data_IF_111927126995
#
_entry.id   IF_111927126995
#
_cell.length_a   1.000
_cell.length_b   1.000
_cell.length_c   1.000
_cell.angle_alpha   90.00
_cell.angle_beta   90.00
_cell.angle_gamma   90.00
#
_symmetry.space_group_name_H-M   'P 1'
#
loop_
_entity.id
_entity.type
_entity.pdbx_description
1 polymer ?
#
# COMPACT_ATOMS: atom_id res chain seq x y z
N UNK A 1 -21.87 -49.02 9.93
CA UNK A 1 -21.50 -47.99 9.39
C UNK A 1 -21.07 -46.78 10.41
N UNK A 2 -20.04 -47.15 11.10
CA UNK A 2 -19.51 -46.10 12.57
C UNK A 2 -19.73 -44.58 11.67
N UNK A 3 -20.62 -43.87 12.21
CA UNK A 3 -21.15 -42.64 12.68
C UNK A 3 -20.06 -41.49 12.98
N UNK A 4 -18.69 -41.44 12.26
CA UNK A 4 -17.92 -40.14 13.10
C UNK A 4 -18.48 -39.16 14.17
N UNK A 5 -18.08 -39.02 15.21
CA UNK A 5 -18.52 -38.27 16.18
C UNK A 5 -18.61 -36.77 15.23
N UNK A 6 -19.95 -36.37 15.72
CA UNK A 6 -19.90 -34.92 15.09
C UNK A 6 -18.48 -34.11 16.07
N UNK A 7 -18.01 -33.24 15.49
CA UNK A 7 -16.90 -32.33 15.86
C UNK A 7 -17.77 -31.34 16.89
N UNK A 8 -16.90 -30.68 17.79
CA UNK A 8 -18.17 -29.08 18.24
C UNK A 8 -18.06 -28.18 17.26
N UNK A 9 -17.32 -28.21 16.84
CA UNK A 9 -17.64 -27.08 15.34
C UNK A 9 -19.02 -27.16 14.33
N UNK A 10 -18.55 -28.58 13.87
CA UNK A 10 -20.04 -29.38 12.98
C UNK A 10 -21.08 -29.02 13.96
N UNK A 11 -21.35 -29.65 15.34
CA UNK A 11 -22.33 -29.39 16.33
C UNK A 11 -22.87 -28.07 16.03
N UNK A 12 -21.67 -27.35 16.41
CA UNK A 12 -22.49 -25.55 16.32
C UNK A 12 -23.27 -24.69 15.05
N UNK A 13 -22.06 -25.45 14.10
CA UNK A 13 -23.00 -25.17 12.73
C UNK A 13 -24.21 -25.88 12.49
N UNK A 14 -24.67 -26.64 13.19
CA UNK A 14 -25.53 -27.60 13.08
C UNK A 14 -26.82 -26.96 13.95
N UNK A 15 -26.24 -26.75 15.10
CA UNK A 15 -27.68 -25.79 16.19
C UNK A 15 -27.91 -24.62 15.42
N UNK A 16 -27.20 -23.83 14.65
CA UNK A 16 -27.87 -22.36 13.82
C UNK A 16 -28.87 -22.72 12.77
N UNK A 17 -29.08 -24.33 11.86
CA UNK A 17 -29.54 -24.78 10.74
C UNK A 17 -29.19 -23.65 9.76
N UNK A 18 -29.53 -22.70 9.55
CA UNK A 18 -29.16 -21.99 8.25
C UNK A 18 -27.79 -21.44 8.33
N UNK A 19 -27.41 -21.66 6.72
CA UNK A 19 -26.08 -21.14 6.62
C UNK A 19 -26.01 -19.42 5.94
N UNK A 20 -25.14 -18.75 6.71
CA UNK A 20 -24.93 -17.44 6.30
C UNK A 20 -24.49 -17.48 4.54
N UNK A 21 -24.04 -18.03 3.80
CA UNK A 21 -23.78 -18.09 2.28
C UNK A 21 -25.13 -17.75 1.90
N UNK A 22 -25.79 -16.75 1.47
CA UNK A 22 -26.97 -16.68 1.05
C UNK A 22 -26.11 -15.92 -0.81
N UNK A 23 -26.83 -16.14 -1.78
CA UNK A 23 -26.58 -15.84 -3.56
C UNK A 23 -25.90 -14.54 -2.78
N UNK A 24 -26.72 -13.42 -2.24
CA UNK A 24 -26.30 -12.15 -2.21
C UNK A 24 -24.61 -12.28 -1.86
N UNK A 25 -24.28 -13.15 -0.53
CA UNK A 25 -23.40 -12.79 -0.28
C UNK A 25 -22.08 -13.83 -0.61
N UNK A 26 -22.06 -14.79 -1.55
CA UNK A 26 -21.61 -15.72 -2.40
C UNK A 26 -20.72 -14.63 -3.68
N UNK A 27 -21.99 -13.76 -4.41
CA UNK A 27 -21.94 -12.78 -5.13
C UNK A 27 -20.75 -11.68 -4.53
N UNK A 28 -21.14 -11.25 -3.55
CA UNK A 28 -20.62 -10.06 -2.54
C UNK A 28 -19.05 -10.76 -3.24
N UNK A 29 -18.64 -11.48 -2.14
CA UNK A 29 -17.32 -12.85 -1.76
C UNK A 29 -16.80 -12.56 -2.99
N UNK A 30 -17.36 -13.27 -4.11
CA UNK A 30 -17.06 -13.34 -5.59
C UNK A 30 -16.52 -12.04 -6.44
N UNK A 31 -17.25 -10.91 -6.38
CA UNK A 31 -17.04 -9.74 -6.72
C UNK A 31 -15.94 -9.16 -6.28
N UNK A 32 -15.74 -9.02 -4.39
CA UNK A 32 -14.71 -8.48 -4.01
C UNK A 32 -12.93 -9.60 -4.19
N UNK A 33 -13.02 -10.44 -4.54
CA UNK A 33 -12.54 -11.48 -4.84
C UNK A 33 -11.77 -11.06 -6.30
N UNK A 34 -12.62 -10.56 -7.07
CA UNK A 34 -12.17 -9.96 -8.41
C UNK A 34 -11.64 -8.91 -8.17
N UNK A 35 -12.12 -7.79 -7.72
CA UNK A 35 -11.40 -6.53 -7.25
C UNK A 35 -9.92 -6.76 -6.95
N UNK A 36 -9.71 -7.57 -5.88
CA UNK A 36 -8.65 -7.79 -5.13
C UNK A 36 -7.28 -8.46 -5.94
N UNK A 37 -7.67 -8.99 -7.38
CA UNK A 37 -6.92 -9.70 -8.08
C UNK A 37 -7.17 -10.91 -8.20
N UNK A 38 -8.25 -11.64 -8.19
CA UNK A 38 -8.52 -12.94 -8.06
C UNK A 38 -8.26 -14.16 -6.91
N UNK A 39 -7.85 -13.02 -6.07
CA UNK A 39 -7.25 -14.15 -4.50
C UNK A 39 -7.60 -13.32 -3.62
N UNK A 40 -8.15 -13.97 -2.97
CA UNK A 40 -8.51 -13.15 -1.27
C UNK A 40 -7.57 -13.70 -0.13
N UNK A 41 -7.42 -13.03 1.13
CA UNK A 41 -6.76 -13.42 1.67
C UNK A 41 -7.10 -14.75 2.65
N UNK A 42 -8.62 -15.12 2.65
CA UNK A 42 -8.86 -16.47 3.14
C UNK A 42 -8.05 -17.61 1.99
N UNK A 43 -8.32 -17.16 0.61
CA UNK A 43 -7.80 -17.95 0.08
C UNK A 43 -5.78 -18.41 0.09
N UNK A 44 -5.30 -17.50 0.38
CA UNK A 44 -3.82 -17.84 0.80
C UNK A 44 -4.00 -18.13 2.06
N UNK A 45 -4.50 -18.43 3.19
CA UNK A 45 -4.78 -18.81 4.63
C UNK A 45 -4.88 -20.03 4.53
N UNK A 46 -6.11 -20.63 3.72
CA UNK A 46 -6.67 -21.74 3.57
C UNK A 46 -5.73 -22.60 2.49
N UNK A 47 -4.93 -22.53 1.59
CA UNK A 47 -3.87 -22.88 1.17
C UNK A 47 -2.13 -23.16 1.89
N UNK A 48 -2.15 -21.92 2.11
CA UNK A 48 -0.95 -21.83 3.04
C UNK A 48 -0.75 -22.69 4.73
N UNK A 49 -1.76 -22.45 5.22
CA UNK A 49 -1.74 -23.02 6.79
C UNK A 49 -2.81 -24.17 6.85
N UNK A 50 -3.34 -24.31 6.20
CA UNK A 50 -4.90 -25.09 5.92
C UNK A 50 -4.75 -26.55 4.68
N UNK A 51 -3.79 -26.25 4.15
CA UNK A 51 -3.04 -27.26 2.86
C UNK A 51 -4.84 -27.87 2.68
N UNK A 52 -6.07 -26.96 1.59
CA UNK A 52 -6.96 -27.29 1.55
C UNK A 52 -7.34 -26.20 0.26
N UNK A 53 -7.89 -26.97 -0.69
CA UNK A 53 -7.95 -26.00 -1.55
C UNK A 53 -9.15 -24.91 -1.65
N UNK A 54 -8.81 -23.47 -1.90
CA UNK A 54 -9.64 -22.51 -1.73
C UNK A 54 -10.78 -22.60 -2.55
N UNK A 55 -10.72 -23.14 -3.79
CA UNK A 55 -11.89 -23.27 -4.73
C UNK A 55 -13.79 -23.54 -3.58
N UNK A 56 -13.45 -24.20 -2.70
CA UNK A 56 -14.13 -24.62 -1.61
C UNK A 56 -14.97 -23.59 -1.06
N UNK A 57 -14.00 -22.39 -1.31
CA UNK A 57 -14.47 -21.35 -0.51
C UNK A 57 -15.05 -19.79 -1.61
N UNK A 58 -16.45 -19.52 -1.05
CA UNK A 58 -17.71 -19.63 -0.09
C UNK A 58 -18.52 -21.06 -0.54
N UNK A 59 -18.74 -21.65 0.64
CA UNK A 59 -19.75 -22.65 0.21
C UNK A 59 -21.16 -22.09 -0.14
N UNK A 60 -21.66 -23.30 -0.80
CA UNK A 60 -22.88 -22.90 -1.68
C UNK A 60 -24.09 -23.32 -0.99
N UNK A 61 -23.78 -23.78 0.23
CA UNK A 61 -25.04 -24.70 0.94
C UNK A 61 -24.34 -25.31 2.52
N UNK A 62 -25.13 -25.76 3.41
CA UNK A 62 -24.96 -26.35 4.67
C UNK A 62 -24.08 -27.78 4.75
N UNK A 63 -23.98 -28.46 3.54
CA UNK A 63 -23.25 -29.37 3.44
C UNK A 63 -21.84 -29.44 2.79
N UNK A 64 -21.51 -28.36 1.80
CA UNK A 64 -20.40 -28.40 1.07
C UNK A 64 -19.78 -27.35 2.31
N UNK A 65 -20.05 -26.84 3.44
CA UNK A 65 -19.76 -25.63 4.23
C UNK A 65 -19.33 -27.20 5.49
N UNK A 66 -19.74 -27.98 6.04
CA UNK A 66 -19.98 -28.79 6.93
C UNK A 66 -18.62 -29.79 5.84
N UNK A 67 -18.53 -30.10 4.99
CA UNK A 67 -17.36 -30.48 4.20
C UNK A 67 -16.44 -29.51 4.40
N UNK A 68 -16.29 -28.67 4.32
CA UNK A 68 -15.09 -27.67 4.00
C UNK A 68 -14.39 -27.71 5.81
N UNK A 69 -15.64 -27.49 6.80
CA UNK A 69 -14.89 -27.72 7.89
C UNK A 69 -14.53 -29.17 8.17
N UNK A 70 -14.78 -29.84 7.69
CA UNK A 70 -14.07 -31.31 8.12
C UNK A 70 -12.81 -31.62 7.46
N UNK A 71 -12.87 -31.04 6.18
CA UNK A 71 -11.42 -30.66 5.52
C UNK A 71 -10.28 -29.88 6.46
N UNK A 72 -10.97 -28.89 6.69
CA UNK A 72 -10.09 -28.44 8.07
C UNK A 72 -9.51 -28.99 9.03
N UNK A 73 -10.28 -29.66 9.78
CA UNK A 73 -10.35 -30.38 10.66
C UNK A 73 -9.55 -31.42 10.30
N UNK A 74 -9.62 -32.51 9.27
CA UNK A 74 -8.89 -33.43 9.30
C UNK A 74 -7.45 -33.73 8.70
N UNK A 75 -7.02 -32.30 8.59
CA UNK A 75 -5.36 -31.78 8.31
C UNK A 75 -4.66 -32.49 9.41
N UNK A 76 -3.52 -33.52 8.95
CA UNK A 76 -2.73 -33.48 10.33
C UNK A 76 -1.92 -32.42 10.17
N UNK A 77 -2.06 -30.62 10.94
CA UNK A 77 -1.23 -29.90 11.14
C UNK A 77 -0.82 -30.16 12.69
N UNK A 78 0.61 -29.71 12.93
CA UNK A 78 1.32 -29.57 14.31
C UNK A 78 0.90 -28.80 14.85
N UNK A 79 0.05 -27.34 14.43
CA UNK A 79 -0.40 -26.32 14.66
C UNK A 79 -1.98 -26.36 14.94
N UNK A 80 -2.67 -26.59 15.87
CA UNK A 80 -4.18 -26.74 15.57
C UNK A 80 -4.63 -25.46 16.14
N UNK A 81 -4.16 -24.29 16.15
CA UNK A 81 -4.57 -22.77 16.20
C UNK A 81 -4.72 -23.07 15.14
N UNK A 82 -4.32 -23.14 13.99
CA UNK A 82 -4.16 -22.72 12.14
C UNK A 82 -5.60 -23.58 11.77
N UNK A 83 -5.63 -24.78 12.56
CA UNK A 83 -6.99 -25.51 12.18
C UNK A 83 -8.40 -24.00 12.38
N UNK A 84 -8.37 -23.55 14.04
CA UNK A 84 -9.26 -22.91 14.88
C UNK A 84 -9.08 -21.62 14.00
N UNK A 85 -8.16 -20.58 13.78
CA UNK A 85 -8.55 -19.82 12.53
C UNK A 85 -9.09 -19.82 11.42
N UNK A 86 -8.64 -20.80 10.98
CA UNK A 86 -9.40 -20.98 9.81
C UNK A 86 -11.19 -21.13 9.85
N UNK A 87 -11.39 -21.92 11.18
CA UNK A 87 -12.97 -21.85 10.97
C UNK A 87 -13.76 -20.75 11.63
N UNK A 88 -12.65 -20.09 12.77
CA UNK A 88 -12.84 -18.35 12.83
C UNK A 88 -13.45 -17.49 12.05
N UNK A 89 -12.63 -17.50 10.93
CA UNK A 89 -13.26 -16.94 9.60
C UNK A 89 -14.41 -17.41 9.09
N UNK A 90 -14.40 -18.50 9.19
CA UNK A 90 -15.64 -18.99 8.79
C UNK A 90 -16.73 -18.62 9.59
N UNK A 91 -16.44 -18.51 10.82
CA UNK A 91 -18.08 -17.83 11.88
C UNK A 91 -17.78 -16.43 11.72
N UNK A 92 -16.97 -15.52 10.92
CA UNK A 92 -17.05 -13.88 10.93
C UNK A 92 -18.08 -14.13 10.12
N UNK A 93 -18.26 -15.04 9.15
CA UNK A 93 -19.09 -14.97 7.50
C UNK A 93 -21.14 -14.86 8.51
N UNK A 94 -20.85 -15.52 9.89
CA UNK A 94 -22.29 -15.80 10.26
C UNK A 94 -22.67 -13.84 10.87
N UNK A 95 -23.82 -13.55 10.16
CA UNK A 95 -24.77 -12.58 10.62
C UNK A 95 -25.36 -12.64 12.26
N UNK A 96 -24.99 -11.67 12.79
CA UNK A 96 -25.70 -11.68 14.26
C UNK A 96 -27.67 -12.28 14.61
N UNK A 97 -28.12 -11.62 13.07
CA UNK A 97 -29.66 -12.36 12.88
C UNK A 97 -29.77 -13.57 12.76
N UNK A 98 -28.85 -14.67 12.66
CA UNK A 98 -28.97 -16.17 12.58
C UNK A 98 -28.54 -16.90 13.70
N UNK A 99 -28.06 -15.77 14.64
CA UNK A 99 -27.33 -16.62 15.45
C UNK A 99 -27.84 -16.03 17.25
N UNK A 100 -28.84 -15.74 16.95
CA UNK A 100 -29.48 -14.96 18.51
C UNK A 100 -29.12 -13.46 18.83
N UNK A 101 -28.45 -12.95 18.07
CA UNK A 101 -27.75 -11.71 18.30
C UNK A 101 -26.45 -12.01 19.12
N UNK A 102 -25.95 -12.97 19.06
CA UNK A 102 -24.55 -13.26 19.61
C UNK A 102 -23.07 -13.70 18.41
N UNK A 103 -22.39 -13.20 18.94
CA UNK A 103 -21.17 -13.48 17.61
C UNK A 103 -20.86 -15.26 18.02
N UNK A 104 -21.45 -16.15 16.49
CA UNK A 104 -20.39 -17.13 17.06
C UNK A 104 -19.33 -17.37 16.73
N UNK A 105 -18.89 -16.23 16.25
CA UNK A 105 -17.15 -16.17 15.99
C UNK A 105 -16.44 -16.26 17.26
N UNK A 106 -17.08 -15.55 17.90
CA UNK A 106 -16.64 -14.81 19.64
C UNK A 106 -16.56 -15.91 20.06
N UNK A 107 -17.67 -16.72 20.56
CA UNK A 107 -18.24 -17.59 21.37
C UNK A 107 -17.35 -18.96 20.67
N UNK A 108 -17.37 -19.16 19.46
CA UNK A 108 -16.38 -20.35 19.12
C UNK A 108 -14.75 -19.97 19.77
N UNK A 109 -14.64 -18.33 19.46
CA UNK A 109 -12.76 -18.06 20.08
C UNK A 109 -12.66 -18.56 21.11
N UNK A 110 -13.77 -18.07 21.96
CA UNK A 110 -13.67 -18.55 23.64
C UNK A 110 -13.43 -19.61 23.76
N UNK A 111 -14.22 -20.49 23.78
CA UNK A 111 -14.43 -22.01 23.36
C UNK A 111 -13.38 -22.76 23.07
N UNK A 112 -12.45 -22.85 21.95
CA UNK A 112 -11.38 -23.05 21.93
C UNK A 112 -9.83 -22.47 21.72
N UNK A 113 -10.12 -21.41 22.79
CA UNK A 113 -9.21 -20.84 23.57
C UNK A 113 -8.24 -19.87 22.14
N UNK A 114 -8.99 -19.64 21.29
CA UNK A 114 -7.87 -18.24 20.27
C UNK A 114 -7.13 -17.05 20.35
N UNK A 115 -6.00 -16.72 20.74
CA UNK A 115 -5.55 -16.28 21.43
C UNK A 115 -5.61 -14.56 20.98
N UNK A 116 -5.94 -13.59 21.19
CA UNK A 116 -6.23 -12.00 20.87
C UNK A 116 -5.59 -12.15 19.64
N UNK A 117 -4.09 -11.91 19.62
CA UNK A 117 -3.43 -12.20 18.25
C UNK A 117 -4.09 -12.32 17.05
N UNK A 118 -4.56 -13.85 17.15
CA UNK A 118 -4.78 -14.37 16.29
C UNK A 118 -5.62 -13.87 15.69
N UNK A 119 -6.91 -13.60 16.52
CA UNK A 119 -8.22 -13.24 16.35
C UNK A 119 -8.37 -12.17 15.73
N UNK A 120 -7.72 -11.27 16.02
CA UNK A 120 -6.95 -9.00 15.54
C UNK A 120 -6.90 -9.98 14.04
N UNK A 121 -5.71 -10.48 14.14
CA UNK A 121 -4.88 -10.85 12.68
C UNK A 121 -6.23 -11.22 12.00
N UNK A 122 -7.07 -12.12 12.08
CA UNK A 122 -7.96 -12.99 11.11
C UNK A 122 -9.26 -11.73 11.24
N UNK A 123 -9.82 -11.50 11.65
CA UNK A 123 -10.62 -10.36 11.62
C UNK A 123 -10.06 -9.38 11.12
N UNK A 124 -8.91 -9.27 10.52
CA UNK A 124 -8.38 -7.58 10.03
C UNK A 124 -8.44 -8.49 8.63
N UNK A 125 -7.88 -9.83 8.29
CA UNK A 125 -7.79 -10.08 7.04
C UNK A 125 -9.19 -10.69 6.14
N UNK A 126 -10.60 -10.66 7.33
CA UNK A 126 -11.58 -10.37 6.90
C UNK A 126 -12.35 -9.19 6.49
N UNK A 127 -11.94 -8.39 7.26
CA UNK A 127 -12.39 -7.11 6.88
C UNK A 127 -11.87 -6.78 5.40
N UNK A 128 -10.24 -7.16 5.04
CA UNK A 128 -9.52 -7.00 4.05
C UNK A 128 -10.83 -7.51 2.83
N UNK A 129 -10.97 -8.69 3.37
CA UNK A 129 -11.46 -9.76 1.84
C UNK A 129 -13.22 -8.58 1.68
N UNK A 130 -13.31 -8.27 2.49
CA UNK A 130 -14.94 -7.50 2.10
C UNK A 130 -14.63 -5.76 1.46
N UNK A 131 -13.20 -5.38 1.91
CA UNK A 131 -12.92 -4.30 1.02
C UNK A 131 -13.48 -3.09 1.75
N UNK A 132 -13.29 -3.59 3.11
CA UNK A 132 -13.45 -2.56 4.25
C UNK A 132 -12.59 -2.45 5.14
N UNK A 133 -11.32 -1.24 4.56
CA UNK A 133 -9.87 -1.06 4.66
C UNK A 133 -9.77 -0.13 6.35
N UNK A 134 -11.07 0.36 6.61
CA UNK A 134 -10.88 1.27 7.67
C UNK A 134 -11.47 0.35 8.77
N UNK A 135 -12.00 -0.53 8.70
CA UNK A 135 -12.01 -1.93 10.01
C UNK A 135 -10.69 -2.91 9.65
N UNK A 136 -10.52 -3.69 8.62
CA UNK A 136 -9.26 -3.72 8.77
C UNK A 136 -8.01 -3.50 9.49
N UNK A 137 -7.77 -1.94 9.35
CA UNK A 137 -6.59 -1.57 10.04
C UNK A 137 -6.62 -1.25 11.31
N UNK A 138 -7.90 -1.05 11.58
CA UNK A 138 -8.20 -1.16 13.34
C UNK A 138 -7.89 -2.32 13.99
N UNK A 139 -7.94 -3.74 13.39
CA UNK A 139 -7.83 -4.81 13.63
C UNK A 139 -6.47 -5.42 13.25
N UNK A 140 -5.88 -4.93 12.47
CA UNK A 140 -4.73 -5.43 11.75
C UNK A 140 -3.07 -4.59 12.18
N UNK A 141 -3.58 -3.00 12.64
CA UNK A 141 -3.07 -2.68 13.44
C UNK A 141 -2.84 -2.69 15.25
N UNK A 142 -3.87 -3.65 15.28
CA UNK A 142 -3.77 -4.04 17.32
C UNK A 142 -2.05 -4.37 17.27
N UNK A 143 -1.69 -4.33 18.88
CA UNK A 143 -0.20 -4.17 19.12
C UNK A 143 -0.24 -6.02 18.93
N UNK A 144 -0.82 -6.82 19.54
CA UNK A 144 -0.93 -8.21 19.29
C UNK A 144 -1.19 -8.77 17.96
N UNK A 145 -1.60 -8.42 16.78
CA UNK A 145 -1.43 -9.03 15.51
C UNK A 145 -0.37 -8.54 14.77
N UNK A 146 -0.15 -10.27 14.31
CA UNK A 146 1.70 -10.12 13.85
C UNK A 146 0.99 -10.29 11.97
N UNK A 147 0.77 -9.35 11.00
CA UNK A 147 0.39 -9.87 10.00
C UNK A 147 1.50 -10.42 9.28
N UNK A 148 1.64 -11.17 8.27
CA UNK A 148 2.56 -11.93 7.68
C UNK A 148 2.72 -11.28 6.25
N UNK A 149 1.56 -10.97 5.72
CA UNK A 149 1.41 -11.00 4.31
C UNK A 149 1.72 -9.50 3.41
N UNK A 150 2.52 -8.89 3.96
CA UNK A 150 2.35 -7.82 4.18
C UNK A 150 2.27 -7.08 2.71
N UNK A 151 2.94 -7.24 1.69
CA UNK A 151 3.11 -6.86 0.23
C UNK A 151 1.54 -7.17 -0.55
N UNK A 152 1.00 -8.34 0.05
CA UNK A 152 -0.39 -8.30 -0.45
C UNK A 152 -1.47 -7.42 0.27
N UNK A 153 -1.29 -7.47 1.62
CA UNK A 153 -2.36 -5.93 1.94
C UNK A 153 -2.11 -4.89 1.26
N UNK A 154 -0.86 -4.08 1.01
CA UNK A 154 -0.56 -2.89 0.34
C UNK A 154 -1.19 -2.96 -0.98
N UNK A 155 -0.81 -4.02 -2.15
CA UNK A 155 -1.59 -4.30 -3.05
C UNK A 155 -2.86 -4.43 -3.36
N UNK A 156 -4.12 -5.02 -2.27
CA UNK A 156 -5.07 -4.68 -1.76
C UNK A 156 -5.57 -3.47 -1.80
N UNK A 157 -5.06 -2.06 -1.20
CA UNK A 157 -5.08 -0.87 -1.18
C UNK A 157 -5.36 -0.63 -2.22
N UNK A 158 -3.91 -0.72 -2.92
CA UNK A 158 -3.46 -0.16 -4.56
C UNK A 158 -4.85 -0.26 -5.25
N UNK A 159 -4.91 -1.45 -5.82
CA UNK A 159 -6.00 -1.92 -6.62
C UNK A 159 -7.42 -1.86 -6.25
N UNK A 160 -7.77 -1.42 -5.26
CA UNK A 160 -9.44 -0.92 -5.08
C UNK A 160 -9.42 0.75 -5.25
N UNK A 161 -7.96 1.39 -4.84
CA UNK A 161 -7.81 2.46 -5.34
C UNK A 161 -8.24 2.47 -7.10
N UNK A 162 -7.64 1.59 -7.76
CA UNK A 162 -7.41 1.67 -9.18
C UNK A 162 -8.93 1.26 -9.80
N UNK A 163 -9.52 0.52 -9.05
CA UNK A 163 -11.31 -0.28 -9.25
C UNK A 163 -11.96 0.89 -9.32
N UNK A 164 -11.99 1.82 -8.19
CA UNK A 164 -12.55 3.26 -8.06
C UNK A 164 -12.76 4.46 -9.10
N UNK A 165 -11.41 4.20 -10.06
CA UNK A 165 -11.50 5.62 -10.85
C UNK A 165 -12.52 5.99 -11.54
N UNK A 166 -14.26 6.42 -10.92
CA UNK A 166 -14.76 7.54 -11.36
C UNK A 166 -13.41 9.09 -10.90
N UNK A 167 -13.11 9.73 -11.61
CA UNK A 167 -12.55 10.97 -11.77
C UNK A 167 -12.61 12.02 -10.39
N UNK A 168 -12.38 11.25 -8.62
CA UNK A 168 -12.14 11.96 -7.73
C UNK A 168 -11.24 10.86 -7.21
N UNK A 169 -9.59 11.55 -7.29
CA UNK A 169 -8.77 10.48 -6.23
C UNK A 169 -9.25 9.85 -5.22
N UNK A 170 -9.14 8.71 -4.61
CA UNK A 170 -9.94 8.04 -3.57
C UNK A 170 -8.67 8.60 -2.63
N UNK A 171 -9.42 9.59 -1.52
CA UNK A 171 -8.18 10.24 -0.71
C UNK A 171 -7.47 9.32 0.34
N UNK A 172 -7.96 8.01 0.23
CA UNK A 172 -7.73 7.10 1.51
C UNK A 172 -6.74 6.07 1.57
N UNK A 173 -6.27 5.49 0.17
CA UNK A 173 -5.46 4.66 -0.28
C UNK A 173 -3.72 4.40 0.30
N UNK A 174 -3.35 5.79 0.35
CA UNK A 174 -2.00 6.52 0.70
C UNK A 174 -2.31 6.59 1.95
N UNK A 175 -3.22 7.10 2.73
CA UNK A 175 -3.80 7.54 4.32
C UNK A 175 -3.91 5.77 5.26
N UNK A 176 -4.06 4.82 4.15
CA UNK A 176 -4.84 3.55 4.74
C UNK A 176 -2.90 2.78 4.74
N UNK A 177 -1.96 3.11 3.46
CA UNK A 177 -1.22 2.98 3.18
C UNK A 177 -0.31 2.98 4.40
N UNK A 178 0.07 4.84 5.14
CA UNK A 178 1.18 5.64 5.91
C UNK A 178 0.47 4.60 7.10
N UNK A 179 -1.00 4.66 7.69
CA UNK A 179 -1.73 4.48 9.04
C UNK A 179 -0.44 2.91 9.23
N UNK A 180 -0.95 1.65 7.98
CA UNK A 180 -0.80 0.32 8.24
C UNK A 180 0.83 0.58 8.69
N UNK A 181 1.86 1.29 7.70
CA UNK A 181 3.03 1.35 7.69
C UNK A 181 3.29 1.62 9.13
N UNK A 182 2.51 3.14 9.70
CA UNK A 182 3.13 3.50 10.61
C UNK A 182 2.89 2.22 12.11
N UNK A 183 1.51 1.99 11.99
CA UNK A 183 1.49 1.15 13.20
C UNK A 183 2.44 -0.59 13.04
N UNK A 184 2.81 -0.78 11.90
CA UNK A 184 3.52 -2.23 12.01
C UNK A 184 5.04 -2.24 11.18
N UNK A 185 5.40 -1.49 11.00
CA UNK A 185 6.40 -1.26 10.70
C UNK A 185 7.13 -2.31 9.17
N UNK A 186 6.30 -2.85 8.25
CA UNK A 186 6.67 -4.18 7.75
C UNK A 186 7.77 -3.87 6.83
N UNK A 187 8.06 -5.19 6.38
CA UNK A 187 9.16 -5.57 5.58
C UNK A 187 8.60 -5.58 4.60
N UNK A 188 8.59 -4.69 3.62
CA UNK A 188 8.15 -4.62 2.20
C UNK A 188 9.19 -5.58 1.09
N UNK A 189 9.31 -6.73 0.47
CA UNK A 189 9.56 -6.94 -0.64
C UNK A 189 9.78 -7.21 -2.01
N UNK A 190 8.34 -6.38 -2.42
CA UNK A 190 8.05 -6.34 -3.76
C UNK A 190 8.62 -4.80 -4.19
N UNK A 191 9.03 -4.66 -5.38
CA UNK A 191 9.43 -3.49 -6.03
C UNK A 191 8.44 -2.26 -6.26
N UNK A 192 7.29 -3.31 -6.55
CA UNK A 192 6.05 -2.68 -6.66
C UNK A 192 5.04 -1.75 -5.78
N UNK A 193 5.26 -2.95 -4.31
CA UNK A 193 4.91 -2.17 -3.28
C UNK A 193 5.73 -0.72 -2.56
N UNK A 194 7.01 -1.19 -2.46
CA UNK A 194 8.01 -0.45 -2.01
C UNK A 194 7.96 1.24 -2.56
N UNK A 195 7.69 1.09 -4.39
CA UNK A 195 7.14 2.23 -4.79
C UNK A 195 6.43 3.03 -4.75
N UNK A 196 5.03 2.18 -4.65
CA UNK A 196 3.79 2.83 -4.30
C UNK A 196 4.12 3.29 -2.65
N UNK A 197 4.62 2.50 -2.19
CA UNK A 197 4.83 3.53 -0.29
C UNK A 197 5.70 4.75 -0.25
N UNK A 198 6.47 4.79 -0.89
CA UNK A 198 7.29 5.80 -1.82
C UNK A 198 6.39 6.97 -2.70
N UNK A 199 5.36 6.46 -3.09
CA UNK A 199 4.79 7.40 -3.49
C UNK A 199 3.27 8.31 -2.78
N UNK A 200 3.08 7.47 -1.77
CA UNK A 200 2.11 7.57 -0.66
C UNK A 200 2.84 8.56 0.13
N UNK A 201 3.91 8.23 0.41
CA UNK A 201 5.30 9.46 1.23
C UNK A 201 5.49 10.49 0.76
N UNK A 202 5.32 10.56 -0.70
CA UNK A 202 5.21 11.63 -1.36
C UNK A 202 4.57 12.51 -1.23
N UNK A 203 2.93 12.23 -1.10
CA UNK A 203 1.76 13.12 -0.92
C UNK A 203 1.91 13.57 -0.06
N UNK A 204 2.25 13.14 1.60
CA UNK A 204 2.71 13.38 2.88
C UNK A 204 3.47 14.83 2.92
N UNK A 205 4.69 13.96 2.96
CA UNK A 205 6.05 14.78 2.75
C UNK A 205 7.14 14.24 2.19
N UNK A 206 7.66 15.26 1.93
CA UNK A 206 9.28 14.85 0.46
C UNK A 206 10.44 14.38 1.33
N UNK A 207 10.34 15.04 2.62
CA UNK A 207 11.58 14.46 3.66
C UNK A 207 11.51 12.95 3.80
N UNK A 208 10.06 12.26 4.63
CA UNK A 208 9.74 11.55 4.97
C UNK A 208 9.78 10.34 4.38
N UNK A 209 9.67 10.67 2.44
CA UNK A 209 10.12 9.94 1.28
C UNK A 209 11.26 9.97 0.89
N UNK A 210 12.24 10.58 1.73
CA UNK A 210 13.95 10.96 1.38
C UNK A 210 14.74 9.93 2.47
N UNK A 211 14.03 10.20 3.47
CA UNK A 211 14.35 9.52 5.17
C UNK A 211 14.26 8.33 4.72
N UNK A 212 13.16 7.76 4.01
CA UNK A 212 12.99 6.25 3.93
C UNK A 212 13.26 5.72 2.65
N UNK A 213 14.07 6.29 1.96
CA UNK A 213 15.07 5.68 0.59
C UNK A 213 16.45 5.49 1.32
N UNK A 214 16.72 6.18 2.25
CA UNK A 214 18.08 6.46 3.03
C UNK A 214 17.89 4.95 3.87
N UNK A 215 17.14 4.31 4.28
CA UNK A 215 16.81 3.14 5.19
C UNK A 215 16.73 2.11 3.95
N UNK A 216 16.82 1.88 3.23
CA UNK A 216 16.15 0.35 2.59
C UNK A 216 17.77 0.41 1.34
N UNK A 217 18.20 -1.31 1.01
CA UNK A 217 19.07 -1.37 0.55
C UNK A 217 19.98 -0.53 -0.28
N UNK A 218 20.88 -0.49 -0.36
CA UNK A 218 21.79 0.67 -1.45
C UNK A 218 21.79 0.12 -2.61
N UNK A 219 21.43 -0.92 -3.34
CA UNK A 219 21.06 -1.74 -4.41
C UNK A 219 19.67 -0.67 -5.04
N UNK A 220 18.36 -0.09 -4.00
CA UNK A 220 17.79 0.43 -4.69
C UNK A 220 17.59 1.92 -4.16
N UNK A 221 18.26 2.49 -3.48
CA UNK A 221 18.38 3.63 -3.09
C UNK A 221 18.32 4.98 -4.65
N UNK A 222 19.15 4.26 -5.45
CA UNK A 222 19.15 5.33 -6.52
C UNK A 222 17.97 5.53 -7.16
N UNK A 223 17.23 4.24 -7.87
CA UNK A 223 15.65 3.82 -8.39
C UNK A 223 14.58 4.80 -7.44
N UNK A 224 14.69 4.43 -6.47
CA UNK A 224 13.52 5.31 -5.36
C UNK A 224 13.87 6.61 -5.51
N UNK A 225 15.51 7.13 -5.16
CA UNK A 225 15.37 8.57 -5.10
C UNK A 225 14.94 9.45 -6.79
N UNK A 226 15.99 8.69 -7.88
CA UNK A 226 15.23 9.21 -8.98
C UNK A 226 13.72 9.12 -9.25
N UNK A 227 12.88 8.26 -8.62
CA UNK A 227 11.87 8.59 -8.58
C UNK A 227 11.01 9.68 -7.85
N UNK A 228 11.83 10.27 -6.88
CA UNK A 228 11.35 11.45 -5.85
C UNK A 228 11.42 12.36 -6.67
N UNK A 229 12.48 12.35 -7.37
CA UNK A 229 12.92 13.58 -8.25
C UNK A 229 11.72 13.61 -9.47
N UNK A 230 11.38 12.44 -10.10
CA UNK A 230 10.96 12.66 -11.45
C UNK A 230 8.95 12.93 -11.05
N UNK A 231 8.88 12.28 -9.83
CA UNK A 231 7.22 12.25 -9.34
C UNK A 231 7.13 14.10 -8.75
N UNK A 232 8.04 14.64 -8.55
CA UNK A 232 7.95 15.69 -7.90
C UNK A 232 7.90 16.72 -9.36
N UNK A 233 8.38 16.32 -10.55
CA UNK A 233 8.40 17.32 -11.50
C UNK A 233 7.35 17.12 -12.13
N UNK A 234 7.10 15.74 -12.40
CA UNK A 234 5.81 15.32 -13.28
C UNK A 234 4.49 16.31 -13.67
N UNK A 235 3.98 16.60 -12.37
CA UNK A 235 2.71 17.42 -12.47
C UNK A 235 2.74 18.25 -11.66
N UNK A 236 2.84 20.08 -12.58
CA UNK A 236 2.97 21.07 -12.04
C UNK A 236 1.35 21.55 -11.92
N UNK A 237 0.21 21.36 -12.09
CA UNK A 237 -1.16 21.64 -11.95
C UNK A 237 -1.55 21.19 -10.46
N UNK A 238 -0.80 20.30 -9.55
CA UNK A 238 -1.01 19.81 -8.44
C UNK A 238 0.06 20.63 -7.63
N UNK A 239 -1.42 22.05 -6.39
CA UNK A 239 -0.91 22.42 -5.71
C UNK A 239 0.09 21.76 -4.56
N UNK A 240 0.24 20.63 -4.28
CA UNK A 240 0.99 19.82 -3.28
C UNK A 240 2.51 19.78 -4.20
N UNK A 241 2.26 19.14 -5.42
CA UNK A 241 3.54 18.99 -6.15
C UNK A 241 4.32 20.86 -6.28
N UNK A 242 3.88 21.59 -6.56
CA UNK A 242 4.34 22.90 -6.07
C UNK A 242 5.27 23.81 -5.33
N UNK A 243 4.58 23.12 -4.11
CA UNK A 243 4.72 23.09 -2.33
C UNK A 243 6.18 22.54 -2.69
N UNK A 244 6.25 21.01 -3.20
CA UNK A 244 7.27 19.81 -3.13
C UNK A 244 8.96 20.43 -4.46
N UNK A 245 8.82 21.35 -5.48
CA UNK A 245 9.32 21.88 -5.93
C UNK A 245 10.21 22.79 -4.94
N UNK A 246 9.91 23.34 -4.64
CA UNK A 246 10.70 24.60 -3.60
C UNK A 246 11.11 23.39 -3.04
N UNK A 247 10.97 22.24 -1.91
CA UNK A 247 11.33 21.91 -1.00
C UNK A 247 12.22 20.87 -1.62
N UNK A 248 12.44 20.20 -2.87
CA UNK A 248 13.51 19.63 -3.60
C UNK A 248 14.51 20.05 -3.47
N UNK A 249 14.64 21.72 -4.11
CA UNK A 249 16.07 22.56 -4.05
C UNK A 249 16.53 22.67 -2.80
N UNK A 250 15.95 22.77 -1.76
CA UNK A 250 15.85 22.91 -0.04
C UNK A 250 16.50 21.42 0.55
N UNK A 251 16.21 19.95 -0.22
CA UNK A 251 16.71 18.90 0.86
C UNK A 251 17.88 18.71 1.58
N UNK A 252 18.05 18.22 2.17
CA UNK A 252 19.16 17.72 3.47
C UNK A 252 19.77 16.81 2.71
N UNK A 253 20.65 16.99 1.35
CA UNK A 253 21.46 15.38 1.33
C UNK A 253 22.79 15.79 1.41
N UNK A 254 23.32 14.50 1.27
CA UNK A 254 24.39 14.39 1.75
C UNK A 254 25.25 14.79 0.61
N UNK A 255 26.98 14.43 0.76
CA UNK A 255 27.38 14.94 -0.63
C UNK A 255 27.09 14.03 -1.87
N UNK A 256 27.21 12.75 -1.64
CA UNK A 256 26.75 12.01 -2.59
C UNK A 256 25.96 11.80 -3.44
N UNK A 257 24.56 11.95 -2.19
CA UNK A 257 23.32 12.26 -2.78
C UNK A 257 23.37 13.54 -3.73
N UNK A 258 23.71 14.94 -3.23
CA UNK A 258 24.22 15.95 -3.81
C UNK A 258 24.84 16.17 -5.40
N UNK A 259 25.64 14.96 -5.54
CA UNK A 259 26.40 14.21 -6.76
C UNK A 259 25.33 13.79 -7.67
N UNK A 260 24.16 12.81 -7.46
CA UNK A 260 23.36 12.29 -7.88
C UNK A 260 22.45 12.69 -8.35
N UNK A 261 21.57 13.88 -6.99
CA UNK A 261 20.74 14.86 -7.48
C UNK A 261 20.87 15.79 -8.48
N UNK A 262 21.99 16.46 -8.77
CA UNK A 262 22.73 17.21 -9.66
C UNK A 262 22.83 16.24 -11.16
N UNK A 263 23.47 15.19 -10.94
CA UNK A 263 23.33 14.09 -12.61
C UNK A 263 22.36 14.02 -12.84
N UNK A 264 21.01 13.25 -12.29
CA UNK A 264 19.67 13.24 -12.60
C UNK A 264 19.13 14.41 -12.92
N UNK A 265 19.17 15.80 -12.66
CA UNK A 265 18.56 16.53 -12.72
C UNK A 265 18.79 17.07 -14.30
N UNK A 266 20.13 17.32 -14.57
CA UNK A 266 20.96 17.26 -15.89
C UNK A 266 21.00 16.67 -16.84
N UNK A 267 20.63 15.08 -16.45
CA UNK A 267 20.22 14.31 -17.27
C UNK A 267 18.71 14.48 -18.20
N UNK A 268 18.07 14.46 -17.17
CA UNK A 268 16.14 15.18 -16.98
C UNK A 268 16.10 16.56 -17.99
N UNK A 269 17.18 17.83 -17.91
CA UNK A 269 17.25 18.79 -18.60
C UNK A 269 17.69 18.35 -20.21
N UNK A 270 18.18 17.71 -20.25
CA UNK A 270 18.50 17.21 -21.68
C UNK A 270 18.08 16.45 -22.30
N UNK A 271 17.27 15.24 -21.87
CA UNK A 271 16.43 14.07 -22.59
C UNK A 271 15.72 14.80 -23.17
N UNK A 272 14.26 15.78 -22.74
CA UNK A 272 13.38 16.36 -22.88
C UNK A 272 13.00 17.93 -22.84
N UNK A 273 13.72 18.88 -23.69
CA UNK A 273 14.47 19.99 -23.66
C UNK A 273 13.16 21.02 -23.44
N UNK A 274 11.80 20.52 -23.95
CA UNK A 274 10.94 21.46 -24.32
C UNK A 274 9.59 20.94 -23.27
N UNK A 275 10.36 20.05 -22.33
CA UNK A 275 8.97 19.95 -21.53
C UNK A 275 9.28 20.62 -20.33
N UNK A 276 8.05 21.04 -19.76
CA UNK A 276 7.75 21.62 -18.52
C UNK A 276 8.56 20.95 -17.39
N UNK A 277 8.82 19.60 -17.16
CA UNK A 277 9.61 19.07 -16.01
C UNK A 277 11.45 19.39 -16.56
N UNK A 278 11.61 19.63 -17.48
CA UNK A 278 13.36 19.87 -17.70
C UNK A 278 13.14 21.51 -17.09
N UNK A 279 12.04 22.37 -17.63
CA UNK A 279 12.16 23.81 -16.62
C UNK A 279 12.69 24.02 -15.35
N UNK A 280 11.50 22.62 -14.85
CA UNK A 280 11.42 22.81 -13.38
C UNK A 280 13.06 22.07 -13.15
N UNK A 281 13.36 20.83 -13.50
CA UNK A 281 14.91 20.61 -13.35
C UNK A 281 15.71 21.64 -13.21
N UNK A 282 15.95 22.44 -14.16
CA UNK A 282 16.54 23.43 -14.35
C UNK A 282 16.40 24.91 -12.99
N UNK A 283 15.42 25.22 -13.17
CA UNK A 283 14.81 25.51 -11.93
C UNK A 283 15.73 25.60 -10.55
N UNK A 284 15.14 24.00 -10.14
CA UNK A 284 15.90 23.47 -9.14
C UNK A 284 17.07 23.68 -9.05
N UNK A 285 17.67 23.14 -10.33
CA UNK A 285 19.05 23.11 -9.77
C UNK A 285 19.78 24.71 -10.10
N UNK A 286 19.51 25.76 -10.74
CA UNK A 286 20.16 26.93 -10.42
C UNK A 286 19.64 27.59 -8.93
N UNK A 287 18.21 27.12 -8.25
CA UNK A 287 18.21 27.56 -6.73
C UNK A 287 19.01 27.03 -6.20
N UNK A 288 18.87 25.74 -5.98
CA UNK A 288 20.20 25.11 -5.49
C UNK A 288 21.87 25.87 -5.48
N UNK A 289 22.08 25.12 -6.69
CA UNK A 289 23.59 26.21 -6.99
C UNK A 289 23.53 27.72 -6.19
N UNK A 290 22.71 28.58 -6.03
CA UNK A 290 22.65 29.40 -5.70
C UNK A 290 23.03 29.73 -3.71
N UNK A 291 21.93 28.24 -3.21
CA UNK A 291 22.03 28.20 -2.24
C UNK A 291 23.34 27.36 -1.44
N UNK A 292 24.02 26.71 -2.21
CA UNK A 292 25.15 26.26 -1.69
C UNK A 292 26.29 26.51 -2.60
N UNK A 293 26.05 27.77 -3.43
CA UNK A 293 27.41 28.89 -4.01
C UNK A 293 28.25 27.71 -4.91
N UNK A 294 27.10 26.63 -6.06
CA UNK A 294 28.23 25.58 -6.93
C UNK A 294 28.14 26.80 -8.06
N UNK A 295 28.92 27.48 -8.86
CA UNK A 295 29.40 28.80 -9.73
C UNK A 295 29.28 27.53 -10.74
N UNK A 296 30.38 26.62 -10.73
CA UNK A 296 29.96 25.55 -12.08
C UNK A 296 29.17 25.33 -12.60
N UNK A 297 28.12 24.47 -11.68
CA UNK A 297 27.15 23.84 -11.92
C UNK A 297 25.78 25.20 -12.90
N UNK A 298 25.89 26.29 -12.16
CA UNK A 298 24.92 27.32 -12.42
C UNK A 298 25.24 28.21 -13.66
N UNK A 299 26.50 27.91 -13.86
CA UNK A 299 27.11 28.36 -15.83
C UNK A 299 26.67 27.27 -16.43
N UNK A 300 27.29 26.20 -15.99
CA UNK A 300 26.88 25.26 -17.29
C UNK A 300 25.44 24.81 -17.41
N UNK A 301 23.85 25.31 -16.48
CA UNK A 301 21.92 25.26 -16.54
C UNK A 301 22.62 26.44 -17.76
N UNK A 302 22.92 27.50 -17.31
CA UNK A 302 22.86 28.54 -17.91
C UNK A 302 23.28 28.92 -19.35
N UNK A 303 23.96 27.70 -20.06
CA UNK A 303 24.04 27.74 -21.18
C UNK A 303 23.30 26.74 -22.01
N UNK A 304 22.28 26.32 -21.56
CA UNK A 304 21.30 25.08 -21.74
C UNK A 304 20.05 25.94 -22.78
N UNK A 305 19.57 25.34 -23.37
CA UNK A 305 19.02 26.23 -24.47
C UNK A 305 17.20 26.08 -23.58
N UNK A 306 16.63 26.90 -23.33
CA UNK A 306 15.47 27.46 -22.50
C UNK A 306 14.33 26.50 -23.33
N UNK A 307 12.93 26.02 -22.55
CA UNK A 307 12.26 25.16 -23.23
C UNK A 307 10.79 26.31 -23.56
N UNK A 308 10.93 27.38 -23.41
CA UNK A 308 9.68 28.15 -22.87
C UNK A 308 9.83 29.56 -22.84
N UNK A 309 10.28 30.43 -23.66
CA UNK A 309 9.86 31.82 -23.99
C UNK A 309 8.85 32.48 -24.09
N UNK A 310 7.65 31.89 -23.83
CA UNK A 310 6.58 32.37 -23.57
C UNK A 310 6.02 32.69 -22.38
N UNK A 311 6.15 31.97 -21.43
CA UNK A 311 5.61 31.99 -20.67
C UNK A 311 5.73 33.37 -19.53
N UNK A 312 4.47 33.69 -19.24
CA UNK A 312 4.06 35.40 -18.79
C UNK A 312 5.55 35.64 -17.32
N UNK A 313 6.04 36.35 -18.34
CA UNK A 313 7.13 37.43 -17.35
C UNK A 313 6.95 37.69 -16.61
N UNK A 314 7.69 37.25 -14.74
CA UNK A 314 7.31 37.69 -13.79
C UNK A 314 8.16 38.89 -13.31
N UNK A 315 7.60 40.14 -12.80
CA UNK A 315 8.21 41.42 -13.47
C UNK A 315 9.10 41.90 -12.57
N UNK A 316 10.10 41.12 -12.23
CA UNK A 316 11.62 41.67 -11.27
C UNK A 316 12.87 40.96 -10.80
N UNK A 317 13.00 39.73 -11.81
CA UNK A 317 14.32 39.37 -12.20
C UNK A 317 14.09 38.67 -13.39
N UNK A 318 14.70 39.04 -14.52
CA UNK A 318 15.09 37.92 -15.71
C UNK A 318 16.07 36.59 -15.02
N UNK A 319 15.87 35.50 -15.82
CA UNK A 319 17.01 34.75 -15.70
C UNK A 319 18.29 34.58 -16.76
N UNK A 320 18.06 35.89 -17.18
CA UNK A 320 19.19 36.24 -18.12
C UNK A 320 20.40 36.97 -17.03
N UNK A 321 19.40 37.79 -16.00
CA UNK A 321 19.93 38.74 -15.24
C UNK A 321 20.76 37.78 -13.95
N UNK A 322 20.21 36.75 -13.51
CA UNK A 322 21.08 36.12 -12.80
C UNK A 322 22.09 35.13 -13.14
N UNK A 323 21.95 34.73 -14.60
CA UNK A 323 23.09 33.86 -15.72
C UNK A 323 24.37 35.09 -15.76
N UNK A 324 23.65 36.68 -16.52
CA UNK A 324 24.50 37.71 -16.18
C UNK A 324 25.68 38.14 -14.49
N UNK A 325 24.54 38.00 -13.61
CA UNK A 325 25.40 38.25 -12.51
C UNK A 325 26.69 36.90 -12.17
N UNK A 326 25.94 35.85 -12.38
CA UNK A 326 26.96 34.17 -12.49
C UNK A 326 28.37 34.62 -13.26
N UNK A 327 28.46 35.16 -14.47
CA UNK A 327 29.17 35.54 -15.59
C UNK A 327 30.22 36.54 -15.05
N UNK A 328 29.44 37.44 -14.35
CA UNK A 328 30.17 38.76 -13.81
C UNK A 328 30.85 38.35 -12.64
N UNK A 329 30.88 37.48 -11.73
CA UNK A 329 31.75 36.96 -10.73
C UNK A 329 32.68 35.62 -10.95
N UNK A 330 33.10 35.62 -11.87
CA UNK A 330 34.69 35.62 -12.23
C UNK A 330 35.50 36.40 -12.65
#
# INVERSE_FOLDING_TARGET
MTTIPSTFTQALVRSVKKTPYTSQLITKIQKNRKTLGDTLFFDVLIRDVGHVDPTLYPPKDLETLLLLIQKIESQDTPNRVHQAVLIFYLFLDYPLSLTNHESLANYYAEEVGIPTGYRELITGFWYMDQIDFDNALLHLGHPEALPTYHDKIFASFIKTAASNNSSTSTPNSSAQILAYFTAKSPRLVSSETIEHYVDSLLEVSLFSALRFVRSVSPSIQPVLFRRIIMNTLSDPRSEVRKKNIWRLANLPLTDSESVLFKDYLLEISKEHPDTTVSSFAKDVLIVRSLHTGDVHTSKAISELPNPNPASTKPPRVEWNDITRGIKLSN
#
